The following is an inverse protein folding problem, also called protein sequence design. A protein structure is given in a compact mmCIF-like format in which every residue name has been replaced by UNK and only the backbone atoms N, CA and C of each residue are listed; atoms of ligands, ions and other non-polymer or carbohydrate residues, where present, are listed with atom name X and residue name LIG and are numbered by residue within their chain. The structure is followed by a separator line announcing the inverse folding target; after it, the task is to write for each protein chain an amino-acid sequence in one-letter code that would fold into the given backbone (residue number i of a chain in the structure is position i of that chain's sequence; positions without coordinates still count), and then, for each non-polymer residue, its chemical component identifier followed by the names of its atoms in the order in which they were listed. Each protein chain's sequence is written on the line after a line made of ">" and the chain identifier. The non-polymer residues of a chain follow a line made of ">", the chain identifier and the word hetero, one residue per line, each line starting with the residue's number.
data_IF_395816794651
#
_entry.id   IF_395816794651
#
_cell.length_a   1.000
_cell.length_b   1.000
_cell.length_c   1.000
_cell.angle_alpha   90.00
_cell.angle_beta   90.00
_cell.angle_gamma   90.00
#
_symmetry.space_group_name_H-M   'P 1'
#
loop_
_entity.id
_entity.type
_entity.pdbx_description
1 polymer ?
#
# COMPACT_ATOMS: atom_id res chain seq x y z
N UNK A 1 -18.38 16.63 -11.70
CA UNK A 1 -17.29 15.54 -11.90
C UNK A 1 -15.97 15.58 -10.68
N UNK A 2 -16.31 17.22 -10.18
CA UNK A 2 -14.95 17.76 -9.59
C UNK A 2 -15.19 16.47 -7.94
N UNK A 3 -16.18 15.85 -7.34
CA UNK A 3 -15.99 15.03 -6.45
C UNK A 3 -16.00 13.53 -6.49
N UNK A 4 -16.32 13.13 -7.84
CA UNK A 4 -16.10 11.67 -7.84
C UNK A 4 -14.85 11.53 -7.57
N UNK A 5 -13.57 11.66 -7.48
CA UNK A 5 -12.41 11.04 -6.53
C UNK A 5 -12.59 10.77 -4.61
N UNK A 6 -13.18 12.15 -4.60
CA UNK A 6 -13.73 11.95 -3.26
C UNK A 6 -14.47 11.22 -2.58
N UNK A 7 -15.02 10.39 -3.35
CA UNK A 7 -16.85 10.08 -2.88
C UNK A 7 -16.09 8.55 -3.22
N UNK A 8 -14.99 8.93 -4.04
CA UNK A 8 -14.06 7.16 -3.89
C UNK A 8 -13.56 6.72 -3.23
N UNK A 9 -13.04 7.41 -2.77
CA UNK A 9 -11.74 7.57 -1.26
C UNK A 9 -12.68 7.17 -0.07
N UNK A 10 -14.05 8.36 0.08
CA UNK A 10 -14.78 8.21 1.25
C UNK A 10 -15.22 6.41 1.30
N UNK A 11 -16.12 5.91 -0.40
CA UNK A 11 -16.32 4.53 -0.28
C UNK A 11 -15.29 3.85 -0.07
N UNK A 12 -14.19 3.96 0.15
CA UNK A 12 -12.82 2.83 0.37
C UNK A 12 -12.99 2.80 2.12
N UNK A 13 -13.05 3.63 2.86
CA UNK A 13 -12.97 3.92 4.18
C UNK A 13 -14.30 2.95 4.53
N UNK A 14 -15.56 3.26 3.51
CA UNK A 14 -17.04 2.71 4.17
C UNK A 14 -16.85 1.47 3.92
N UNK A 15 -16.12 0.76 3.03
CA UNK A 15 -16.04 -0.50 2.61
C UNK A 15 -15.01 -0.90 3.52
N UNK A 16 -14.26 -0.60 4.26
CA UNK A 16 -13.33 -1.12 5.64
C UNK A 16 -14.44 -1.93 6.38
N UNK A 17 -15.44 -1.24 6.66
CA UNK A 17 -16.44 -1.66 7.59
C UNK A 17 -16.71 -2.92 7.49
N UNK A 18 -17.87 -3.08 6.69
CA UNK A 18 -17.88 -4.28 6.55
C UNK A 18 -16.39 -5.68 5.77
N UNK A 19 -15.53 -5.24 5.32
CA UNK A 19 -14.35 -5.91 5.38
C UNK A 19 -13.97 -6.57 6.71
N UNK A 20 -13.80 -5.37 7.58
CA UNK A 20 -13.73 -6.23 9.36
C UNK A 20 -14.77 -6.89 9.69
N UNK A 21 -16.00 -7.14 9.41
CA UNK A 21 -16.92 -7.97 9.90
C UNK A 21 -16.63 -9.41 9.13
N UNK A 22 -16.62 -9.40 8.20
CA UNK A 22 -16.21 -10.23 7.11
C UNK A 22 -15.50 -11.30 7.26
N UNK A 23 -15.85 -12.83 7.70
CA UNK A 23 -14.50 -13.52 7.87
C UNK A 23 -13.42 -13.24 6.78
N UNK A 24 -11.75 -13.41 7.01
CA UNK A 24 -11.07 -13.88 5.96
C UNK A 24 -11.04 -14.87 5.09
N UNK A 25 -10.82 -14.67 3.78
CA UNK A 25 -10.70 -15.80 3.19
C UNK A 25 -11.88 -16.56 2.47
N UNK A 26 -13.39 -15.90 3.06
CA UNK A 26 -13.69 -16.20 2.31
C UNK A 26 -14.52 -15.09 0.79
N UNK A 27 -15.40 -16.05 0.05
CA UNK A 27 -15.55 -15.13 -1.28
C UNK A 27 -15.92 -13.57 -0.80
N UNK A 28 -17.33 -13.08 0.07
CA UNK A 28 -17.16 -12.07 0.39
C UNK A 28 -16.40 -11.04 0.83
N UNK A 29 -15.14 -11.76 1.87
CA UNK A 29 -14.27 -10.69 1.77
C UNK A 29 -13.27 -10.31 0.57
N UNK A 30 -12.82 -11.08 -0.48
CA UNK A 30 -12.05 -11.12 -1.32
C UNK A 30 -12.74 -10.26 -2.58
N UNK A 31 -14.27 -10.05 -2.49
CA UNK A 31 -14.96 -9.27 -3.53
C UNK A 31 -15.09 -7.74 -2.71
N UNK A 32 -15.26 -7.63 -1.56
CA UNK A 32 -14.66 -6.54 -0.79
C UNK A 32 -13.49 -6.00 -0.90
N UNK A 33 -12.31 -6.63 -0.79
CA UNK A 33 -10.53 -6.50 -0.70
C UNK A 33 -10.70 -5.96 -2.32
N UNK A 34 -10.91 -6.79 -3.38
CA UNK A 34 -10.70 -6.19 -4.74
C UNK A 34 -11.51 -4.81 -4.63
N UNK A 35 -12.75 -4.76 -4.48
CA UNK A 35 -13.32 -3.72 -4.84
C UNK A 35 -12.93 -2.22 -4.19
N UNK A 36 -12.52 -2.58 -3.09
CA UNK A 36 -12.13 -1.30 -2.32
C UNK A 36 -10.47 -1.33 -2.98
N UNK A 37 -9.73 -2.21 -3.81
CA UNK A 37 -8.31 -1.74 -3.79
C UNK A 37 -8.23 -1.41 -4.93
N UNK A 38 -9.36 -1.69 -6.40
CA UNK A 38 -9.57 -0.67 -7.37
C UNK A 38 -10.01 0.41 -6.97
N UNK A 39 -10.82 0.67 -6.33
CA UNK A 39 -11.12 2.68 -5.94
C UNK A 39 -10.20 3.16 -5.81
N UNK A 40 -8.62 2.62 -5.42
CA UNK A 40 -7.73 3.32 -4.94
C UNK A 40 -7.24 3.97 -7.00
N UNK A 41 -7.35 2.87 -7.63
CA UNK A 41 -6.71 2.93 -8.94
C UNK A 41 -6.80 3.81 -9.76
N UNK A 42 -8.72 3.81 -9.55
CA UNK A 42 -9.69 4.36 -10.33
C UNK A 42 -9.73 5.76 -9.56
N UNK A 43 -9.63 6.55 -8.38
CA UNK A 43 -9.60 7.75 -7.90
C UNK A 43 -8.58 8.49 -8.35
N UNK A 44 -6.92 8.09 -8.44
CA UNK A 44 -5.80 8.53 -8.90
C UNK A 44 -6.08 8.79 -10.13
N UNK A 45 -6.59 7.83 -11.25
CA UNK A 45 -6.70 7.33 -12.72
C UNK A 45 -7.93 9.03 -12.78
N UNK A 46 -8.90 8.96 -12.49
CA UNK A 46 -9.41 9.89 -12.45
C UNK A 46 -9.54 11.49 -12.21
N UNK A 47 -8.57 11.52 -10.83
CA UNK A 47 -8.15 12.90 -10.76
C UNK A 47 -7.30 13.42 -11.66
N UNK A 48 -6.56 12.71 -12.23
CA UNK A 48 -5.49 12.93 -12.97
C UNK A 48 -5.76 13.38 -14.51
N UNK A 49 -6.96 12.33 -14.94
CA UNK A 49 -7.07 12.46 -16.02
C UNK A 49 -8.36 13.86 -16.28
N UNK A 50 -9.08 14.13 -15.57
CA UNK A 50 -9.57 15.30 -15.35
C UNK A 50 -9.77 17.03 -14.76
N UNK A 51 -7.88 16.36 -14.58
CA UNK A 51 -7.19 17.58 -14.24
C UNK A 51 -8.04 18.20 -12.64
N UNK A 52 -8.84 17.39 -11.58
CA UNK A 52 -9.50 18.06 -10.49
C UNK A 52 -8.75 17.61 -9.51
N UNK A 53 -7.73 17.46 -9.43
CA UNK A 53 -6.73 16.93 -8.41
C UNK A 53 -6.68 18.58 -7.45
N UNK A 54 -7.07 17.86 -5.92
CA UNK A 54 -7.27 18.72 -4.98
C UNK A 54 -6.62 18.64 -3.91
N UNK A 55 -5.66 19.30 -3.04
CA UNK A 55 -5.48 19.38 -1.52
C UNK A 55 -6.31 18.57 -0.80
N UNK A 56 -7.23 18.72 -1.01
CA UNK A 56 -8.32 18.13 0.21
C UNK A 56 -8.15 16.45 -0.11
N UNK A 57 -8.74 16.14 -1.38
CA UNK A 57 -8.29 15.38 -1.76
C UNK A 57 -7.62 14.29 -2.01
N UNK A 58 -6.43 15.14 -2.09
CA UNK A 58 -5.52 13.99 -1.96
C UNK A 58 -4.76 13.14 -0.07
N UNK A 59 -5.51 14.25 0.73
CA UNK A 59 -5.24 14.05 1.97
C UNK A 59 -6.63 13.10 2.06
N UNK A 60 -7.68 12.82 1.39
CA UNK A 60 -8.46 12.15 2.03
C UNK A 60 -8.24 10.56 1.23
N UNK A 61 -7.36 10.34 0.38
CA UNK A 61 -7.05 9.25 -0.30
C UNK A 61 -5.73 8.31 0.32
N UNK A 62 -4.62 9.38 1.05
CA UNK A 62 -4.02 9.22 2.25
C UNK A 62 -4.62 8.74 3.28
N UNK A 63 -5.87 8.97 4.05
CA UNK A 63 -6.45 9.13 5.01
C UNK A 63 -7.24 6.86 4.34
N UNK A 64 -8.19 6.98 3.39
CA UNK A 64 -8.43 5.98 3.23
C UNK A 64 -7.55 4.78 2.85
N UNK A 65 -6.24 4.69 2.39
CA UNK A 65 -5.12 4.12 1.92
C UNK A 65 -4.50 3.48 3.26
N UNK A 66 -4.64 4.69 4.71
CA UNK A 66 -4.14 4.29 5.83
C UNK A 66 -4.93 3.27 6.24
N UNK A 67 -6.45 3.94 6.29
CA UNK A 67 -7.25 2.87 7.04
C UNK A 67 -7.42 0.98 6.14
N UNK A 68 -7.28 1.50 4.65
CA UNK A 68 -7.44 0.19 4.03
C UNK A 68 -6.08 -1.10 4.40
N UNK A 69 -5.49 -0.35 4.62
CA UNK A 69 -4.01 -0.95 5.07
C UNK A 69 -4.02 -1.40 6.47
N UNK A 70 -4.56 -0.84 7.31
CA UNK A 70 -4.49 -1.45 8.70
C UNK A 70 -5.49 -2.11 8.46
N UNK A 71 -6.88 -2.24 8.04
CA UNK A 71 -8.07 -2.97 8.12
C UNK A 71 -7.27 -4.15 7.74
N UNK A 72 -7.00 -4.23 6.41
CA UNK A 72 -6.52 -5.36 5.37
C UNK A 72 -5.20 -6.08 6.35
N UNK A 73 -4.30 -5.10 7.26
CA UNK A 73 -3.15 -5.82 7.85
C UNK A 73 -3.64 -6.24 9.25
N UNK A 74 -4.55 -5.82 9.76
CA UNK A 74 -5.36 -6.48 10.89
C UNK A 74 -6.11 -7.76 10.79
N UNK A 75 -6.74 -8.34 9.73
CA UNK A 75 -7.49 -9.37 8.95
C UNK A 75 -6.34 -10.43 8.95
N UNK A 76 -5.44 -9.97 7.78
CA UNK A 76 -4.17 -10.84 7.63
C UNK A 76 -2.90 -11.18 8.62
N UNK A 77 -2.67 -10.47 9.66
CA UNK A 77 -1.46 -10.51 10.21
C UNK A 77 -1.62 -11.98 11.26
N UNK A 78 -2.78 -12.44 11.16
CA UNK A 78 -2.89 -13.87 12.40
C UNK A 78 -2.67 -15.05 11.17
N UNK A 79 -2.76 -15.37 9.92
CA UNK A 79 -2.66 -15.73 8.61
C UNK A 79 -1.09 -15.63 8.10
N UNK A 80 -0.68 -14.82 8.56
CA UNK A 80 0.95 -14.66 7.76
C UNK A 80 1.49 -15.52 8.57
N UNK A 81 1.85 -17.04 8.21
CA UNK A 81 2.52 -18.11 8.58
C UNK A 81 3.56 -17.75 7.86
N UNK A 82 4.60 -16.83 8.06
CA UNK A 82 6.00 -16.53 7.75
C UNK A 82 7.41 -17.24 8.25
N UNK A 83 8.40 -17.60 7.69
CA UNK A 83 9.40 -17.92 8.42
C UNK A 83 9.75 -16.43 9.00
N UNK A 84 10.55 -16.90 9.75
CA UNK A 84 11.53 -15.75 10.95
C UNK A 84 12.56 -14.73 9.79
N UNK A 85 13.20 -15.45 8.97
CA UNK A 85 14.25 -14.72 7.99
C UNK A 85 13.23 -13.77 7.02
N UNK A 86 11.75 -14.08 6.62
CA UNK A 86 11.38 -12.57 6.05
C UNK A 86 10.87 -11.94 7.03
N UNK A 87 10.43 -11.76 8.55
CA UNK A 87 10.21 -10.92 9.17
C UNK A 87 11.65 -10.40 9.32
N UNK A 88 12.89 -10.76 9.48
CA UNK A 88 13.96 -10.52 9.27
C UNK A 88 14.13 -8.84 8.18
N UNK A 89 13.58 -9.78 6.90
CA UNK A 89 14.06 -9.05 5.83
C UNK A 89 12.69 -7.91 5.75
N UNK A 90 11.57 -8.04 6.15
CA UNK A 90 10.62 -6.88 6.19
C UNK A 90 10.67 -6.00 7.37
N UNK A 91 11.96 -5.79 8.25
CA UNK A 91 12.15 -5.46 9.36
C UNK A 91 13.33 -4.59 8.84
N UNK A 92 14.25 -4.95 7.93
CA UNK A 92 15.21 -4.45 7.06
C UNK A 92 14.73 -3.41 6.08
N UNK A 93 13.49 -3.99 5.30
CA UNK A 93 12.86 -2.96 4.73
C UNK A 93 12.29 -1.55 5.35
N UNK A 94 11.96 -2.27 6.64
CA UNK A 94 11.41 -0.60 7.39
C UNK A 94 12.28 0.24 7.76
N UNK A 95 13.47 -0.46 8.34
CA UNK A 95 14.47 0.07 8.80
C UNK A 95 15.21 1.10 7.73
N UNK A 96 15.44 0.77 6.45
CA UNK A 96 15.63 1.58 5.40
C UNK A 96 14.41 2.52 4.80
N UNK A 97 13.23 2.13 4.54
CA UNK A 97 12.21 3.33 4.56
C UNK A 97 12.50 4.17 5.60
N UNK A 98 12.32 3.88 6.83
CA UNK A 98 12.68 4.71 7.95
C UNK A 98 13.72 5.79 8.42
N UNK A 99 15.10 5.10 7.66
CA UNK A 99 16.25 6.16 7.56
C UNK A 99 16.34 6.89 6.48
N UNK A 100 15.29 6.07 5.34
CA UNK A 100 14.93 7.36 3.89
C UNK A 100 13.80 8.28 4.33
N UNK A 101 13.02 8.27 4.84
CA UNK A 101 12.06 9.36 5.97
C UNK A 101 12.95 10.39 6.80
N UNK A 102 14.22 9.86 7.30
CA UNK A 102 14.60 10.73 8.19
C UNK A 102 15.38 11.67 7.19
N UNK A 103 16.03 10.91 6.45
CA UNK A 103 17.37 11.45 5.72
C UNK A 103 16.61 12.84 4.50
N UNK A 104 15.46 12.60 3.96
CA UNK A 104 14.21 13.58 3.26
C UNK A 104 14.32 14.28 4.13
N UNK A 105 13.61 14.43 5.67
CA UNK A 105 13.65 15.49 6.40
C UNK A 105 14.32 16.42 6.55
N UNK A 106 15.94 15.83 7.01
CA UNK A 106 17.01 16.32 7.16
C UNK A 106 17.40 17.17 5.40
N UNK A 107 17.33 17.04 4.51
CA UNK A 107 17.94 17.42 3.64
C UNK A 107 16.70 17.92 2.93
N UNK A 108 15.87 18.22 2.97
CA UNK A 108 14.18 19.38 2.16
C UNK A 108 13.51 19.82 2.84
N UNK A 109 13.94 19.39 4.38
CA UNK A 109 13.06 20.08 5.64
C UNK A 109 11.54 19.94 5.63
N UNK A 110 10.85 18.35 4.82
CA UNK A 110 10.05 17.85 4.50
C UNK A 110 9.83 16.47 4.22
N UNK A 111 9.00 15.61 4.90
CA UNK A 111 9.21 14.40 4.60
C UNK A 111 7.91 14.07 2.92
N UNK A 112 9.30 13.68 1.96
CA UNK A 112 8.80 13.72 1.01
C UNK A 112 9.15 11.84 0.60
N UNK A 113 7.76 11.44 0.19
CA UNK A 113 7.78 9.82 -0.06
C UNK A 113 7.54 10.15 -1.56
N UNK A 114 9.21 9.46 -1.95
CA UNK A 114 9.31 9.27 -3.57
C UNK A 114 8.54 8.69 -3.70
N UNK A 115 7.19 8.96 -4.70
CA UNK A 115 6.80 8.25 -5.71
C UNK A 115 7.49 7.26 -6.72
N UNK A 116 8.36 6.75 -6.38
CA UNK A 116 9.45 5.81 -7.51
C UNK A 116 8.45 4.60 -8.25
N UNK A 117 8.73 4.49 -9.72
CA UNK A 117 7.69 3.51 -10.23
C UNK A 117 8.07 2.23 -9.52
N UNK A 118 9.25 1.87 -8.85
CA UNK A 118 9.54 0.39 -8.17
C UNK A 118 8.63 0.78 -6.57
N UNK A 119 8.39 1.95 -6.19
CA UNK A 119 7.48 2.10 -5.19
C UNK A 119 5.94 1.63 -5.27
N UNK A 120 5.02 2.01 -6.17
CA UNK A 120 4.02 1.79 -6.86
C UNK A 120 4.22 0.45 -7.31
N UNK A 121 4.92 -0.27 -7.91
CA UNK A 121 4.78 -1.70 -8.45
C UNK A 121 4.80 -2.64 -7.19
N UNK A 122 5.68 -2.21 -6.05
CA UNK A 122 5.37 -3.11 -4.68
C UNK A 122 4.46 -3.04 -4.07
N UNK A 123 3.40 -1.71 -4.19
CA UNK A 123 2.35 -1.83 -3.19
C UNK A 123 1.05 -2.55 -4.37
N UNK A 124 1.71 -2.49 -5.53
CA UNK A 124 0.54 -2.98 -6.33
C UNK A 124 0.46 -5.20 -6.38
N UNK A 125 1.88 -4.84 -6.30
CA UNK A 125 2.56 -6.75 -5.91
C UNK A 125 2.50 -7.13 -4.83
N UNK A 126 1.99 -6.30 -3.41
CA UNK A 126 1.52 -6.52 -2.27
C UNK A 126 0.23 -6.81 -2.31
N UNK A 127 -0.39 -5.50 -2.89
CA UNK A 127 -2.14 -6.25 -3.35
C UNK A 127 -2.18 -7.60 -3.55
N UNK A 128 -1.71 -7.66 -4.98
CA UNK A 128 -2.04 -8.91 -5.69
C UNK A 128 -1.28 -10.18 -4.81
N UNK A 129 -0.58 -9.79 -4.35
CA UNK A 129 0.45 -11.44 -3.63
C UNK A 129 -0.65 -11.57 -2.22
N UNK A 130 -1.18 -10.91 -1.60
CA UNK A 130 -2.07 -11.35 -0.81
C UNK A 130 -2.88 -12.27 -0.84
N UNK A 131 -3.54 -11.99 -2.05
CA UNK A 131 -4.54 -13.45 -2.60
C UNK A 131 -3.78 -14.82 -2.72
N UNK A 132 -2.12 -14.90 -2.78
CA UNK A 132 -1.76 -16.08 -2.52
C UNK A 132 -2.16 -16.32 -0.92
N UNK A 133 -2.18 -15.61 -0.20
CA UNK A 133 -2.33 -16.17 1.18
C UNK A 133 -3.37 -17.54 1.07
N UNK A 134 -2.78 -18.83 2.27
CA UNK A 134 -2.99 -19.70 2.47
C UNK A 134 -2.50 -20.91 1.27
N UNK A 135 -1.82 -20.34 0.37
CA UNK A 135 -1.42 -21.26 -0.84
C UNK A 135 -0.20 -21.89 -0.61
N UNK A 136 0.37 -22.92 -0.98
CA UNK A 136 1.42 -23.34 -0.94
C UNK A 136 2.94 -22.40 -1.48
N UNK A 137 2.20 -21.85 -2.38
CA UNK A 137 3.75 -21.17 -2.89
C UNK A 137 3.50 -19.33 -2.59
N UNK A 138 2.82 -19.52 -1.49
CA UNK A 138 2.54 -18.22 -0.66
C UNK A 138 4.24 -17.14 -0.35
N UNK A 139 4.72 -18.43 0.65
CA UNK A 139 5.88 -17.69 1.05
C UNK A 139 6.74 -17.17 0.06
N UNK A 140 7.21 -18.54 -1.52
CA UNK A 140 7.70 -17.75 -2.47
C UNK A 140 7.31 -16.16 -3.04
N UNK A 141 6.08 -16.37 -3.37
CA UNK A 141 5.78 -14.63 -3.67
C UNK A 141 5.91 -13.80 -2.82
N UNK A 142 5.85 -13.21 -1.34
CA UNK A 142 5.89 -13.22 -0.52
C UNK A 142 8.06 -12.82 -0.87
N UNK A 143 8.48 -13.53 -0.72
CA UNK A 143 9.74 -13.20 -0.81
C UNK A 143 10.14 -12.59 -1.98
N UNK A 144 9.91 -12.95 -3.53
CA UNK A 144 9.95 -12.52 -4.34
C UNK A 144 9.53 -10.42 -4.16
N UNK A 145 7.89 -10.64 -3.54
CA UNK A 145 7.77 -9.27 -2.97
C UNK A 145 8.73 -8.20 -2.63
N UNK A 146 9.63 -9.13 -1.20
CA UNK A 146 10.19 -8.31 -0.27
C UNK A 146 11.50 -8.04 -1.34
N UNK A 147 12.17 -8.50 -1.63
CA UNK A 147 13.21 -8.64 -3.02
C UNK A 147 13.31 -7.39 -3.57
N UNK A 148 11.87 -6.99 -4.46
CA UNK A 148 11.48 -5.93 -5.28
C UNK A 148 11.44 -4.92 -4.04
N UNK A 149 10.68 -4.92 -2.72
CA UNK A 149 10.39 -3.76 -1.67
C UNK A 149 12.07 -3.29 -1.11
N UNK A 150 12.75 -3.91 -1.22
CA UNK A 150 14.13 -3.81 -0.88
C UNK A 150 14.62 -2.79 -2.15
N UNK A 151 14.93 -3.39 -2.86
CA UNK A 151 15.31 -2.64 -4.36
C UNK A 151 14.87 -1.34 -4.19
N UNK A 152 13.19 -1.26 -4.03
CA UNK A 152 12.82 0.16 -4.02
C UNK A 152 13.20 1.20 -3.04
N UNK A 153 13.56 0.24 -2.09
CA UNK A 153 13.40 1.08 -0.58
C UNK A 153 14.75 1.84 -1.01
N UNK A 154 16.49 0.69 -1.74
CA UNK A 154 17.47 1.62 -1.74
C UNK A 154 17.66 2.64 -3.13
N UNK A 155 16.71 2.46 -3.88
CA UNK A 155 16.40 2.94 -4.76
C UNK A 155 15.64 4.25 -4.26
N UNK A 156 14.67 4.78 -3.80
CA UNK A 156 14.51 5.34 -3.11
C UNK A 156 15.94 6.44 -1.83
N UNK A 157 16.13 5.69 -1.52
CA UNK A 157 17.13 6.78 -0.54
C UNK A 157 18.65 7.56 -1.34
N UNK A 158 18.89 6.18 -2.56
CA UNK A 158 19.83 6.85 -3.48
C UNK A 158 19.61 8.27 -4.23
N UNK A 159 17.93 8.15 -4.83
CA UNK A 159 17.06 9.52 -5.41
C UNK A 159 17.07 10.54 -3.92
N UNK A 160 17.25 10.42 -2.73
CA UNK A 160 16.93 11.63 -1.87
C UNK A 160 18.47 12.11 -1.78
N UNK A 161 19.43 11.57 -1.97
CA UNK A 161 20.69 12.02 -1.56
C UNK A 161 21.22 12.69 -2.67
N UNK A 162 20.82 12.01 -4.41
CA UNK A 162 20.98 12.78 -5.11
C UNK A 162 21.05 13.93 -5.76
N UNK A 163 19.55 14.29 -5.28
CA UNK A 163 18.99 15.85 -5.62
C UNK A 163 19.44 16.67 -4.45
#
# INVERSE_FOLDING_TARGET
>A
MKHIPNILSETRIALCLPLLLVDAMTVPFWVLYVIAGTTDILDGFLARRWGVESKLGARLDSLADFVFVLTVGYKFFPLLKLPDTLWMMIGLIALVKTVNAISSYVVKHRIEFLHTKANKLTGLLLFIGMMAIGQSYFVSVAWAIACIALFAAIQEGHYIRSK
#
